data_IF_708492471536
#
_entry.id   IF_708492471536
#
_cell.length_a   1.000
_cell.length_b   1.000
_cell.length_c   1.000
_cell.angle_alpha   90.00
_cell.angle_beta   90.00
_cell.angle_gamma   90.00
#
_symmetry.space_group_name_H-M   'P 1'
#
loop_
_entity.id
_entity.type
_entity.pdbx_description
1 polymer ?
#
# COMPACT_ATOMS: atom_id res chain seq x y z
N UNK A 1 -32.31 31.83 11.03
CA UNK A 1 -31.57 32.27 9.73
C UNK A 1 -32.52 32.91 8.95
N UNK A 2 -31.79 34.00 8.42
CA UNK A 2 -32.87 34.80 7.53
C UNK A 2 -33.21 34.23 5.87
N UNK A 3 -34.39 33.43 5.50
CA UNK A 3 -34.78 32.89 4.63
C UNK A 3 -34.98 34.03 4.27
N UNK A 4 -34.72 34.26 2.27
CA UNK A 4 -35.04 34.81 1.28
C UNK A 4 -36.76 34.50 1.14
N UNK A 5 -37.85 35.41 0.70
CA UNK A 5 -39.16 34.83 0.32
C UNK A 5 -39.56 35.93 -0.87
N UNK A 6 -40.09 35.42 -1.75
CA UNK A 6 -40.53 36.31 -2.85
C UNK A 6 -41.98 36.42 -2.81
N UNK A 7 -43.23 37.23 -2.92
CA UNK A 7 -44.34 37.11 -2.34
C UNK A 7 -45.00 37.92 -4.17
N UNK A 8 -45.74 37.90 -4.81
CA UNK A 8 -46.03 37.84 -5.66
C UNK A 8 -47.74 38.10 -5.87
N UNK A 9 -48.32 39.01 -5.91
CA UNK A 9 -49.56 39.09 -6.10
C UNK A 9 -49.77 40.44 -6.89
N UNK A 10 -51.48 40.75 -7.09
CA UNK A 10 -51.36 42.24 -7.58
C UNK A 10 -51.62 43.00 -6.82
N UNK A 11 -52.81 42.41 -6.00
CA UNK A 11 -53.39 43.32 -4.63
C UNK A 11 -52.00 43.78 -3.87
N UNK A 12 -51.96 45.36 -3.87
CA UNK A 12 -51.43 46.12 -2.64
C UNK A 12 -51.50 45.77 -1.34
N UNK A 13 -52.34 45.22 -0.77
CA UNK A 13 -52.48 44.75 0.39
C UNK A 13 -52.40 43.80 0.96
N UNK A 14 -52.45 42.57 0.22
CA UNK A 14 -52.22 41.48 0.18
C UNK A 14 -50.68 41.23 0.55
N UNK A 15 -49.75 41.79 -0.80
CA UNK A 15 -48.48 41.72 -0.42
C UNK A 15 -48.00 42.42 0.83
N UNK A 16 -48.59 43.39 1.31
CA UNK A 16 -47.82 44.15 2.17
C UNK A 16 -47.94 43.64 3.61
N UNK A 17 -49.61 42.90 3.73
CA UNK A 17 -49.89 42.04 5.01
C UNK A 17 -49.08 41.56 5.01
N UNK A 18 -48.89 40.37 3.74
CA UNK A 18 -47.98 38.86 4.00
C UNK A 18 -46.55 39.28 4.59
N UNK A 19 -45.96 40.53 3.75
CA UNK A 19 -44.52 40.97 4.28
C UNK A 19 -44.56 41.09 5.50
N UNK A 20 -45.41 41.95 5.95
CA UNK A 20 -45.21 42.40 7.35
C UNK A 20 -45.00 41.13 8.15
N UNK A 21 -46.23 40.04 7.90
CA UNK A 21 -46.29 38.59 8.70
C UNK A 21 -44.91 37.68 8.67
N UNK A 22 -44.52 38.25 7.57
CA UNK A 22 -42.92 37.06 7.42
C UNK A 22 -41.76 37.94 7.89
N UNK A 23 -41.91 39.39 7.79
CA UNK A 23 -40.75 39.87 8.06
C UNK A 23 -40.81 39.85 10.01
N UNK A 24 -41.80 40.14 10.18
CA UNK A 24 -41.87 40.24 11.58
C UNK A 24 -41.52 38.11 12.00
N UNK A 25 -41.49 37.61 11.39
CA UNK A 25 -40.53 36.29 11.69
C UNK A 25 -38.96 36.49 11.59
N UNK A 26 -38.81 37.48 10.79
CA UNK A 26 -37.58 37.64 10.90
C UNK A 26 -36.58 36.97 9.20
N UNK A 27 -37.49 36.57 8.51
CA UNK A 27 -37.35 36.25 6.76
C UNK A 27 -36.96 37.98 5.76
N UNK A 28 -36.15 37.54 5.34
CA UNK A 28 -36.30 38.71 4.08
C UNK A 28 -37.32 39.01 3.21
N UNK A 29 -38.18 39.31 2.97
CA UNK A 29 -39.22 39.45 1.50
C UNK A 29 -39.14 40.44 1.13
N UNK A 30 -38.93 40.15 -0.15
CA UNK A 30 -39.79 41.03 -1.33
C UNK A 30 -40.83 40.76 -2.01
N UNK A 31 -41.38 41.35 -3.01
CA UNK A 31 -42.71 41.41 -2.84
C UNK A 31 -42.66 42.11 -4.44
N UNK A 32 -43.41 41.45 -5.78
CA UNK A 32 -43.81 41.87 -6.81
C UNK A 32 -44.90 42.01 -7.32
N UNK A 33 -45.08 42.96 -7.98
CA UNK A 33 -46.90 43.12 -8.33
C UNK A 33 -47.49 42.14 -9.50
N UNK A 34 -46.61 41.73 -10.66
CA UNK A 34 -46.82 41.24 -12.00
C UNK A 34 -45.65 40.28 -12.39
N UNK A 35 -45.97 39.28 -13.03
CA UNK A 35 -44.84 38.41 -13.72
C UNK A 35 -43.07 38.69 -13.92
N UNK A 36 -43.25 40.05 -14.62
CA UNK A 36 -41.83 40.79 -15.04
C UNK A 36 -41.26 41.35 -14.16
N UNK A 37 -42.01 41.84 -13.01
CA UNK A 37 -41.39 42.16 -11.44
C UNK A 37 -40.76 41.04 -11.24
N UNK A 38 -41.91 40.30 -10.92
CA UNK A 38 -40.98 38.39 -10.19
C UNK A 38 -39.87 38.17 -10.58
N UNK A 39 -39.85 38.11 -12.04
CA UNK A 39 -38.43 37.30 -12.51
C UNK A 39 -37.51 38.24 -12.83
N UNK A 40 -37.56 39.50 -12.77
CA UNK A 40 -36.26 40.37 -12.39
C UNK A 40 -35.86 40.30 -10.86
N UNK A 41 -36.55 40.50 -9.93
CA UNK A 41 -36.64 39.98 -8.71
C UNK A 41 -35.99 38.64 -8.17
N UNK A 42 -36.30 36.97 -8.86
CA UNK A 42 -35.72 36.22 -8.91
C UNK A 42 -34.37 35.78 -9.47
N UNK A 43 -34.14 36.85 -10.40
CA UNK A 43 -32.50 36.40 -11.19
C UNK A 43 -31.51 37.29 -9.82
N UNK A 44 -32.00 38.27 -9.13
CA UNK A 44 -31.19 38.94 -8.39
C UNK A 44 -30.95 38.68 -6.89
N UNK A 45 -32.35 38.74 -6.60
CA UNK A 45 -32.77 38.24 -4.86
C UNK A 45 -32.45 36.37 -4.83
N UNK A 46 -32.77 35.80 -5.81
CA UNK A 46 -32.33 34.79 -5.49
C UNK A 46 -33.54 33.74 -4.47
N UNK A 47 -34.40 33.46 -4.21
CA UNK A 47 -35.72 33.52 -3.23
C UNK A 47 -35.42 31.75 -2.86
N UNK A 48 -35.54 31.45 -1.33
CA UNK A 48 -35.81 30.01 -1.35
C UNK A 48 -37.08 29.99 -1.14
N UNK A 49 -38.02 30.87 -1.08
CA UNK A 49 -39.86 30.69 -1.55
C UNK A 49 -40.27 31.58 -2.35
N UNK A 50 -41.06 30.81 -2.97
CA UNK A 50 -42.03 32.02 -3.59
C UNK A 50 -43.47 31.76 -3.27
N UNK A 51 -44.10 32.71 -3.09
CA UNK A 51 -45.79 32.55 -2.99
C UNK A 51 -46.25 33.60 -3.55
N UNK A 52 -46.87 33.16 -4.63
CA UNK A 52 -48.13 33.82 -5.91
C UNK A 52 -49.27 33.47 -5.77
N UNK A 53 -49.91 34.46 -6.22
CA UNK A 53 -51.36 34.82 -6.50
C UNK A 53 -51.22 33.61 -8.28
N UNK A 54 -52.45 33.19 -8.25
CA UNK A 54 -52.28 32.15 -9.62
C UNK A 54 -53.47 33.82 -10.84
N UNK A 55 -53.68 34.46 -10.05
CA UNK A 55 -54.47 35.82 -11.30
C UNK A 55 -53.28 37.09 -10.85
N UNK A 56 -52.55 37.40 -12.32
CA UNK A 56 -51.23 38.66 -12.30
C UNK A 56 -51.70 38.90 -13.19
N UNK A 57 -52.93 39.74 -13.43
CA UNK A 57 -53.44 40.71 -14.62
C UNK A 57 -53.27 39.94 -15.91
N UNK A 58 -51.86 40.03 -16.70
CA UNK A 58 -51.92 39.35 -18.52
C UNK A 58 -51.25 38.27 -17.95
N UNK A 59 -50.80 37.83 -17.06
CA UNK A 59 -50.19 36.69 -16.98
C UNK A 59 -50.80 35.75 -15.68
N UNK A 60 -50.30 34.44 -15.49
CA UNK A 60 -51.03 33.48 -14.52
C UNK A 60 -49.57 33.18 -13.61
N UNK A 61 -49.71 33.22 -12.21
CA UNK A 61 -48.86 31.90 -11.27
C UNK A 61 -48.38 31.02 -12.07
N UNK A 62 -49.16 30.20 -12.61
CA UNK A 62 -48.52 29.04 -13.47
C UNK A 62 -47.71 29.65 -14.28
N UNK A 63 -47.89 30.45 -15.46
CA UNK A 63 -46.79 31.20 -15.91
C UNK A 63 -45.27 30.87 -15.29
N UNK A 64 -45.70 31.89 -13.94
CA UNK A 64 -44.62 32.16 -13.10
C UNK A 64 -43.95 30.77 -12.51
N UNK A 65 -44.63 29.53 -12.23
CA UNK A 65 -44.35 28.31 -11.70
C UNK A 65 -43.18 27.34 -13.23
N UNK A 66 -43.80 27.75 -14.22
CA UNK A 66 -43.45 27.31 -15.43
C UNK A 66 -41.76 27.27 -15.83
N UNK A 67 -41.94 28.76 -15.79
CA UNK A 67 -40.48 29.81 -15.75
C UNK A 67 -39.84 29.28 -14.73
N UNK A 68 -40.19 29.11 -13.82
CA UNK A 68 -39.00 28.76 -11.99
C UNK A 68 -38.33 27.19 -12.40
N UNK A 69 -39.07 26.33 -13.38
CA UNK A 69 -38.85 24.89 -13.81
C UNK A 69 -38.09 25.11 -14.65
N UNK A 70 -38.50 25.64 -16.06
CA UNK A 70 -37.84 25.59 -16.71
C UNK A 70 -36.01 26.73 -16.63
N UNK A 71 -35.88 27.28 -15.81
CA UNK A 71 -34.72 27.57 -15.19
C UNK A 71 -34.26 26.92 -13.96
N UNK A 72 -34.90 25.32 -14.15
CA UNK A 72 -34.30 24.89 -12.88
C UNK A 72 -33.98 25.02 -11.50
N UNK A 73 -34.82 25.82 -11.26
CA UNK A 73 -34.92 26.39 -10.08
C UNK A 73 -35.11 25.34 -8.95
N UNK A 74 -34.87 25.99 -7.64
CA UNK A 74 -34.78 24.95 -6.67
C UNK A 74 -35.67 25.07 -5.73
N UNK A 75 -36.15 26.44 -5.96
CA UNK A 75 -37.46 27.14 -4.87
C UNK A 75 -38.79 26.56 -4.95
N UNK A 76 -39.24 26.31 -4.02
CA UNK A 76 -40.72 25.96 -3.61
C UNK A 76 -41.82 26.85 -4.04
N UNK A 77 -42.80 26.91 -4.72
CA UNK A 77 -43.46 27.74 -4.96
C UNK A 77 -44.92 27.70 -3.99
N UNK A 78 -45.58 28.13 -3.47
CA UNK A 78 -46.57 28.45 -3.27
C UNK A 78 -47.59 28.85 -4.09
N UNK A 79 -48.94 28.40 -4.59
CA UNK A 79 -49.66 29.19 -5.12
C UNK A 79 -50.96 29.57 -4.37
N UNK A 80 -51.39 31.00 -4.04
CA UNK A 80 -52.56 31.17 -3.32
C UNK A 80 -53.46 32.04 -4.42
N UNK A 81 -54.46 31.96 -4.39
CA UNK A 81 -56.53 32.10 -5.12
C UNK A 81 -57.31 32.78 -4.23
N UNK A 82 -58.15 33.66 -4.76
CA UNK A 82 -59.17 33.76 -4.40
C UNK A 82 -60.41 33.45 -5.32
N UNK A 83 -60.16 32.58 -6.31
CA UNK A 83 -61.54 31.65 -6.86
C UNK A 83 -60.54 30.37 -7.46
N UNK A 84 -60.58 29.58 -6.11
CA UNK A 84 -60.43 28.18 -6.53
C UNK A 84 -61.05 27.45 -8.05
N UNK A 85 -60.37 27.05 -8.75
CA UNK A 85 -61.04 26.00 -9.99
C UNK A 85 -60.13 25.01 -9.93
N UNK A 86 -60.89 23.66 -9.60
CA UNK A 86 -60.52 22.52 -10.33
C UNK A 86 -59.23 22.23 -11.21
N UNK A 87 -59.22 23.24 -12.65
CA UNK A 87 -58.52 23.17 -13.61
C UNK A 87 -56.89 23.71 -12.97
N UNK A 88 -57.28 25.32 -13.13
CA UNK A 88 -55.84 25.70 -12.39
C UNK A 88 -55.43 24.73 -10.80
N UNK A 89 -55.82 24.21 -9.92
CA UNK A 89 -55.16 23.76 -8.88
C UNK A 89 -54.80 22.56 -9.52
N UNK A 90 -55.32 21.59 -10.39
CA UNK A 90 -54.81 20.44 -10.56
C UNK A 90 -54.11 20.35 -11.63
N UNK A 91 -53.23 21.71 -12.45
CA UNK A 91 -52.35 22.16 -13.24
C UNK A 91 -51.20 22.29 -12.56
N UNK A 92 -51.46 23.41 -11.29
CA UNK A 92 -50.13 23.45 -10.28
C UNK A 92 -49.64 22.35 -9.91
N UNK A 93 -50.32 21.76 -9.35
CA UNK A 93 -49.97 20.39 -8.74
C UNK A 93 -48.86 19.78 -9.48
N UNK A 94 -49.58 19.10 -10.75
CA UNK A 94 -48.83 18.49 -12.16
C UNK A 94 -47.58 19.69 -12.48
N UNK A 95 -47.91 20.37 -12.36
CA UNK A 95 -46.43 21.36 -12.50
C UNK A 95 -45.36 21.72 -11.50
N UNK A 96 -45.57 21.09 -10.08
CA UNK A 96 -44.89 20.73 -9.15
C UNK A 96 -44.85 21.73 -8.27
N UNK A 97 -46.16 22.61 -7.93
CA UNK A 97 -46.17 23.41 -7.30
C UNK A 97 -46.00 23.07 -5.66
N UNK A 98 -45.03 23.77 -4.66
CA UNK A 98 -45.62 23.17 -3.30
C UNK A 98 -46.57 22.46 -2.61
N UNK A 99 -47.50 23.92 -2.64
CA UNK A 99 -48.52 23.75 -2.31
C UNK A 99 -49.79 25.31 -2.82
N UNK A 100 -51.12 24.57 -2.73
CA UNK A 100 -52.14 25.43 -3.27
C UNK A 100 -53.56 26.09 -2.35
N UNK A 101 -53.15 27.12 -2.08
CA UNK A 101 -54.41 27.36 -0.91
C UNK A 101 -55.47 28.45 -1.73
N UNK A 102 -56.28 28.95 -0.95
CA UNK A 102 -57.10 29.58 -1.15
C UNK A 102 -57.49 30.90 0.12
N UNK A 103 -57.67 32.39 -0.70
CA UNK A 103 -57.96 33.33 0.17
C UNK A 103 -58.81 33.14 0.95
N UNK A 104 -59.78 33.76 2.15
CA UNK A 104 -58.71 34.41 2.78
C UNK A 104 -57.58 33.47 3.62
N UNK A 105 -56.05 34.02 3.80
CA UNK A 105 -55.67 32.99 4.77
C UNK A 105 -55.44 33.41 5.98
N UNK A 106 -55.62 32.88 6.91
CA UNK A 106 -55.01 33.07 8.29
C UNK A 106 -53.47 33.30 8.24
N UNK A 107 -52.99 34.62 10.02
CA UNK A 107 -51.95 34.46 9.92
C UNK A 107 -51.15 32.88 10.52
N UNK A 108 -51.88 32.52 11.13
CA UNK A 108 -51.55 30.75 11.24
C UNK A 108 -51.01 29.68 9.89
N UNK A 109 -52.17 30.14 9.36
CA UNK A 109 -51.72 29.10 8.19
C UNK A 109 -50.63 29.62 7.06
N UNK A 110 -50.59 30.54 6.55
CA UNK A 110 -49.22 31.19 6.22
C UNK A 110 -48.08 31.27 7.18
N UNK A 111 -48.36 31.33 8.00
CA UNK A 111 -46.72 31.04 8.66
C UNK A 111 -46.35 28.98 8.69
N UNK A 112 -47.29 28.56 8.75
CA UNK A 112 -47.08 26.76 8.67
C UNK A 112 -46.86 27.21 7.38
N UNK A 113 -47.23 27.28 6.38
CA UNK A 113 -47.11 26.86 4.93
C UNK A 113 -45.48 26.94 4.49
N UNK A 114 -45.24 28.41 4.90
CA UNK A 114 -44.29 29.18 4.74
C UNK A 114 -42.94 28.19 5.30
N UNK A 115 -43.36 28.51 6.66
CA UNK A 115 -42.06 26.56 7.54
C UNK A 115 -42.03 26.03 6.12
N UNK A 116 -42.93 25.20 6.29
CA UNK A 116 -43.05 23.45 5.60
C UNK A 116 -42.13 23.90 4.05
N UNK A 117 -42.29 25.20 3.46
CA UNK A 117 -42.00 25.43 2.32
C UNK A 117 -40.42 25.48 2.05
N UNK A 118 -40.07 26.32 3.35
CA UNK A 118 -38.46 26.94 3.52
C UNK A 118 -38.22 25.34 4.15
N UNK A 119 -38.46 24.36 4.66
CA UNK A 119 -38.19 23.18 5.08
C UNK A 119 -37.29 22.42 3.96
N UNK A 120 -38.44 22.36 3.02
CA UNK A 120 -38.37 21.32 1.60
C UNK A 120 -37.13 21.76 0.75
N UNK A 121 -37.32 23.51 1.16
CA UNK A 121 -35.86 23.87 0.03
C UNK A 121 -34.34 23.41 1.16
N UNK A 122 -34.31 23.33 2.54
CA UNK A 122 -33.34 23.09 3.05
C UNK A 122 -32.96 22.04 2.65
N UNK A 123 -34.17 20.93 2.29
CA UNK A 123 -33.86 19.51 2.17
C UNK A 123 -33.17 18.85 0.65
N UNK A 124 -33.98 20.00 -0.45
CA UNK A 124 -32.84 19.89 -1.50
C UNK A 124 -31.69 20.68 -1.75
N UNK A 125 -31.44 21.59 -0.53
CA UNK A 125 -30.31 22.28 -0.99
C UNK A 125 -28.98 21.84 -0.40
N UNK A 126 -29.49 20.30 0.70
CA UNK A 126 -28.71 19.84 1.65
C UNK A 126 -28.16 18.50 0.99
N UNK A 127 -28.88 17.77 0.33
CA UNK A 127 -29.13 16.84 -0.93
C UNK A 127 -28.63 17.13 -2.18
N UNK A 128 -28.72 18.41 -2.64
CA UNK A 128 -27.51 18.72 -4.03
C UNK A 128 -26.11 18.96 -3.11
N UNK A 129 -25.79 19.64 -2.05
CA UNK A 129 -24.82 19.92 -1.17
C UNK A 129 -23.99 18.58 -1.29
N UNK A 130 -24.44 17.16 -0.46
CA UNK A 130 -24.15 16.41 0.02
C UNK A 130 -23.75 15.36 -1.41
N UNK A 131 -24.51 15.53 -2.87
CA UNK A 131 -23.63 14.89 -3.65
C UNK A 131 -22.74 14.99 -4.24
N UNK A 132 -22.70 16.88 -4.05
CA UNK A 132 -21.32 17.72 -4.52
C UNK A 132 -20.56 17.06 -3.42
N UNK A 133 -20.45 17.11 -2.20
CA UNK A 133 -19.12 16.76 -1.81
C UNK A 133 -19.47 14.76 -1.84
N UNK A 134 -20.07 14.20 -1.92
CA UNK A 134 -19.42 13.13 -2.35
C UNK A 134 -18.60 13.23 -3.66
N UNK A 135 -19.24 13.67 -4.86
CA UNK A 135 -18.15 13.83 -5.61
C UNK A 135 -16.99 14.15 -5.44
N UNK A 136 -16.76 14.99 -4.87
CA UNK A 136 -15.43 16.02 -4.20
C UNK A 136 -14.51 14.94 -3.77
N UNK A 137 -15.24 13.78 -2.82
CA UNK A 137 -14.27 13.36 -2.35
C UNK A 137 -14.08 11.68 -3.13
N UNK A 138 -15.08 10.90 -4.19
CA UNK A 138 -14.83 10.21 -5.35
C UNK A 138 -13.56 10.65 -5.94
N UNK A 139 -13.54 11.65 -6.76
CA UNK A 139 -12.44 12.40 -7.58
C UNK A 139 -11.25 13.18 -6.63
N UNK A 140 -11.16 12.84 -5.73
CA UNK A 140 -10.03 13.19 -4.68
C UNK A 140 -9.18 11.89 -4.74
N UNK A 141 -10.41 10.90 -3.93
CA UNK A 141 -9.39 9.52 -4.00
C UNK A 141 -9.38 8.68 -4.79
N UNK A 142 -9.69 9.01 -6.63
CA UNK A 142 -9.49 8.63 -7.88
C UNK A 142 -8.33 8.81 -7.92
N UNK A 143 -8.18 10.29 -8.59
CA UNK A 143 -6.50 11.32 -8.26
C UNK A 143 -5.25 10.39 -7.56
N UNK A 144 -5.93 10.15 -6.65
CA UNK A 144 -4.73 9.43 -5.39
C UNK A 144 -4.11 8.03 -5.79
N UNK A 145 -5.35 7.21 -6.26
CA UNK A 145 -5.54 5.59 -6.18
C UNK A 145 -4.24 5.45 -7.88
N UNK A 146 -4.79 6.48 -8.90
CA UNK A 146 -4.59 6.14 -10.08
C UNK A 146 -2.73 6.33 -9.93
N UNK A 147 -2.57 7.73 -9.02
CA UNK A 147 -1.08 8.02 -8.63
C UNK A 147 -0.15 6.94 -8.30
N UNK A 148 -0.86 6.49 -7.39
CA UNK A 148 -0.04 5.17 -6.86
C UNK A 148 0.68 4.29 -8.04
N UNK A 149 2.17 4.70 -7.25
CA UNK A 149 3.12 4.06 -8.38
C UNK A 149 2.82 2.09 -8.02
N UNK A 150 2.61 1.18 -6.54
CA UNK A 150 2.58 0.20 -6.40
C UNK A 150 0.81 -0.02 -7.28
N UNK A 151 0.84 -1.39 -7.68
CA UNK A 151 -0.52 -1.86 -8.10
C UNK A 151 -1.49 -2.34 -7.15
N UNK A 152 -2.59 -1.79 -6.79
CA UNK A 152 -3.39 -2.01 -5.66
C UNK A 152 -4.62 -2.54 -6.87
N UNK A 153 -5.18 -3.50 -6.24
CA UNK A 153 -6.39 -4.37 -6.91
C UNK A 153 -7.22 -4.80 -5.62
N UNK A 154 -8.81 -4.58 -6.21
CA UNK A 154 -9.35 -4.51 -5.10
C UNK A 154 -10.60 -5.73 -5.38
N UNK A 155 -10.41 -6.91 -4.44
CA UNK A 155 -10.97 -8.05 -4.84
C UNK A 155 -12.50 -8.58 -4.04
N UNK A 156 -13.78 -8.90 -4.25
CA UNK A 156 -14.76 -9.29 -3.56
C UNK A 156 -14.44 -10.53 -3.30
N UNK A 157 -15.54 -10.97 -1.91
CA UNK A 157 -15.54 -12.30 -1.63
C UNK A 157 -15.85 -13.04 -2.79
N UNK A 158 -16.39 -13.35 -3.75
CA UNK A 158 -16.59 -14.14 -4.96
C UNK A 158 -15.14 -13.83 -5.76
N UNK A 159 -13.94 -13.52 -5.55
CA UNK A 159 -12.71 -13.42 -6.75
C UNK A 159 -13.14 -12.23 -7.58
N UNK A 160 -13.85 -11.83 -7.46
CA UNK A 160 -14.46 -10.47 -8.69
C UNK A 160 -13.28 -9.12 -8.40
N UNK A 161 -12.84 -8.70 -9.22
CA UNK A 161 -12.56 -7.41 -9.12
C UNK A 161 -13.52 -6.31 -9.38
N UNK A 162 -13.42 -5.09 -8.21
CA UNK A 162 -13.81 -4.82 -8.08
C UNK A 162 -13.25 -3.42 -8.82
N UNK A 163 -12.13 -3.33 -8.48
CA UNK A 163 -11.22 -2.32 -8.64
C UNK A 163 -9.96 -2.33 -8.98
N UNK A 164 -8.97 -1.73 -10.03
CA UNK A 164 -7.46 -1.38 -9.86
C UNK A 164 -6.94 -0.30 -10.79
N UNK A 165 -5.85 -0.24 -10.32
CA UNK A 165 -5.25 1.37 -10.58
C UNK A 165 -4.33 0.82 -11.73
N UNK A 166 -3.96 1.60 -12.51
CA UNK A 166 -3.08 1.78 -13.51
C UNK A 166 -1.78 1.17 -13.61
N UNK A 167 -1.28 1.41 -12.19
CA UNK A 167 0.29 0.84 -12.19
C UNK A 167 -0.40 -0.84 -11.93
N UNK A 168 -1.70 -1.33 -11.84
CA UNK A 168 -1.53 -2.70 -12.74
C UNK A 168 -1.08 -3.64 -14.07
N UNK A 169 -1.24 -2.29 -14.81
CA UNK A 169 0.13 -2.54 -16.29
C UNK A 169 0.72 -3.08 -15.84
N UNK A 170 1.55 -2.31 -15.63
CA UNK A 170 3.38 -2.00 -15.40
C UNK A 170 4.27 -2.98 -14.67
N UNK A 171 3.37 -3.50 -13.45
CA UNK A 171 3.46 -4.06 -12.26
C UNK A 171 2.82 -5.58 -12.71
N UNK A 172 1.76 -5.89 -13.26
CA UNK A 172 0.87 -7.12 -13.29
C UNK A 172 0.96 -7.66 -14.35
N UNK A 173 1.38 -6.63 -15.51
CA UNK A 173 0.56 -7.17 -16.87
C UNK A 173 -0.85 -6.79 -16.72
N UNK A 174 -1.90 -6.40 -16.47
CA UNK A 174 -3.11 -6.29 -16.60
C UNK A 174 -3.62 -4.66 -16.41
N UNK A 175 -4.12 -4.37 -17.67
CA UNK A 175 -5.28 -3.17 -17.96
C UNK A 175 -6.39 -2.90 -16.84
N UNK A 176 -6.45 -2.19 -15.82
CA UNK A 176 -7.68 -2.39 -15.12
C UNK A 176 -9.00 -2.55 -15.85
N UNK A 177 -9.09 -2.30 -16.87
CA UNK A 177 -10.14 -2.20 -18.01
C UNK A 177 -10.50 -3.47 -18.15
N UNK A 178 -9.60 -4.64 -18.14
CA UNK A 178 -9.53 -5.80 -18.75
C UNK A 178 -10.16 -7.10 -17.53
N UNK A 179 -9.73 -6.23 -16.28
CA UNK A 179 -9.49 -7.16 -15.17
C UNK A 179 -10.89 -6.91 -14.12
N UNK A 180 -11.32 -5.73 -14.38
CA UNK A 180 -12.18 -4.95 -13.37
C UNK A 180 -13.60 -5.75 -14.06
N UNK A 181 -14.09 -6.27 -12.52
CA UNK A 181 -15.94 -7.07 -13.23
C UNK A 181 -15.66 -8.74 -13.91
N UNK A 182 -14.22 -8.96 -13.91
CA UNK A 182 -14.12 -10.76 -13.98
C UNK A 182 -13.62 -11.45 -12.98
N UNK A 183 -13.66 -12.52 -12.83
CA UNK A 183 -13.31 -12.90 -11.98
C UNK A 183 -11.06 -13.25 -12.11
N UNK A 184 -10.98 -12.69 -10.81
CA UNK A 184 -9.43 -12.80 -10.13
C UNK A 184 -8.71 -13.90 -10.68
N UNK A 185 -9.13 -15.12 -10.44
CA UNK A 185 -8.61 -16.21 -10.47
C UNK A 185 -9.01 -16.88 -12.15
N UNK A 186 -9.38 -16.46 -13.11
CA UNK A 186 -10.20 -17.04 -14.36
C UNK A 186 -9.21 -16.10 -15.59
N UNK A 187 -9.00 -14.84 -14.87
CA UNK A 187 -8.20 -14.26 -16.10
C UNK A 187 -6.97 -14.58 -16.79
N UNK A 188 -7.28 -15.13 -17.79
CA UNK A 188 -5.81 -15.51 -18.88
C UNK A 188 -4.76 -14.37 -19.22
N UNK A 189 -3.34 -14.84 -18.51
CA UNK A 189 -2.84 -13.84 -18.44
C UNK A 189 -0.99 -14.74 -18.68
N UNK A 190 0.15 -14.15 -18.78
CA UNK A 190 1.09 -14.38 -19.10
C UNK A 190 1.66 -14.46 -16.94
N UNK A 191 0.85 -14.04 -16.40
CA UNK A 191 1.28 -14.15 -14.74
C UNK A 191 0.81 -15.48 -14.33
N UNK A 192 1.88 -15.57 -13.57
CA UNK A 192 1.79 -16.96 -12.72
C UNK A 192 0.91 -17.25 -11.33
N UNK A 193 0.26 -16.14 -11.30
CA UNK A 193 -0.38 -15.63 -10.17
C UNK A 193 -0.02 -16.16 -8.67
N UNK A 194 1.21 -16.32 -8.73
CA UNK A 194 2.01 -16.52 -7.56
C UNK A 194 1.31 -15.41 -6.07
N UNK A 195 0.43 -14.84 -6.26
CA UNK A 195 -0.02 -13.58 -5.77
C UNK A 195 -1.43 -14.65 -4.82
N UNK A 196 -2.01 -15.28 -5.43
CA UNK A 196 -3.14 -16.21 -5.35
C UNK A 196 -3.66 -16.45 -3.54
N UNK A 197 -2.54 -16.76 -3.07
CA UNK A 197 -2.22 -17.89 -2.15
C UNK A 197 -2.70 -16.54 -1.12
N UNK A 198 -2.30 -15.31 -1.09
CA UNK A 198 -2.48 -13.98 -0.40
C UNK A 198 -3.55 -13.66 -0.19
N UNK A 199 -4.33 -13.72 -1.76
CA UNK A 199 -5.74 -13.22 -1.69
C UNK A 199 -7.00 -14.19 -1.09
N UNK A 200 -6.64 -15.82 -1.65
CA UNK A 200 -6.80 -16.95 -0.58
C UNK A 200 -6.98 -16.57 0.64
N UNK A 201 -5.79 -16.09 1.52
CA UNK A 201 -5.62 -16.61 2.59
C UNK A 201 -6.41 -15.35 3.35
N UNK A 202 -6.06 -14.15 2.92
CA UNK A 202 -6.28 -12.61 3.49
C UNK A 202 -8.25 -13.02 3.27
N UNK A 203 -8.83 -13.50 2.14
CA UNK A 203 -10.51 -13.42 2.87
C UNK A 203 -10.58 -14.65 3.45
N UNK A 204 -10.01 -15.73 3.65
CA UNK A 204 -10.17 -16.57 4.52
C UNK A 204 -10.18 -16.28 5.67
N UNK A 205 -9.21 -15.92 6.29
CA UNK A 205 -8.69 -15.31 7.51
C UNK A 205 -9.36 -14.02 8.11
N UNK A 206 -9.47 -13.22 7.21
CA UNK A 206 -10.06 -11.64 7.48
C UNK A 206 -9.08 -11.02 8.50
N UNK A 207 -7.76 -11.16 8.55
CA UNK A 207 -6.59 -10.27 8.91
C UNK A 207 -6.06 -9.83 7.55
N UNK A 208 -5.13 -8.82 8.34
CA UNK A 208 -4.11 -8.11 7.00
C UNK A 208 -3.17 -9.23 7.25
N UNK A 209 -2.84 -9.55 6.25
CA UNK A 209 -2.01 -10.41 5.30
C UNK A 209 -0.47 -9.16 5.44
N UNK A 210 0.74 -9.13 5.25
CA UNK A 210 1.86 -8.23 5.23
C UNK A 210 2.95 -8.77 4.89
N UNK A 211 3.55 -8.71 3.80
CA UNK A 211 4.86 -8.08 3.44
C UNK A 211 5.14 -9.86 3.39
N UNK A 212 4.38 -10.48 2.41
CA UNK A 212 5.19 -11.58 1.79
C UNK A 212 5.79 -11.36 0.49
N UNK A 213 6.94 -11.70 0.28
CA UNK A 213 8.18 -11.50 -0.73
C UNK A 213 7.72 -12.58 -1.60
N UNK A 214 7.39 -12.27 -2.80
CA UNK A 214 7.17 -13.66 -4.13
C UNK A 214 8.24 -13.29 -5.17
N UNK A 215 8.26 -13.96 -6.20
CA UNK A 215 8.56 -13.94 -7.57
C UNK A 215 7.57 -14.20 -8.30
N UNK A 216 7.62 -13.28 -9.46
CA UNK A 216 6.04 -12.81 -10.31
C UNK A 216 6.95 -12.84 -11.66
N UNK A 217 6.24 -13.85 -12.83
CA UNK A 217 6.79 -13.32 -14.20
C UNK A 217 5.51 -12.61 -14.71
N UNK A 218 5.46 -12.01 -16.13
CA UNK A 218 4.68 -11.12 -16.83
C UNK A 218 4.92 -10.89 -18.17
N UNK A 219 4.09 -10.42 -19.31
CA UNK A 219 4.60 -10.22 -20.47
C UNK A 219 6.10 -9.47 -20.78
N UNK A 220 6.24 -8.44 -19.73
CA UNK A 220 7.31 -7.58 -20.18
C UNK A 220 8.57 -7.65 -19.20
N UNK A 221 8.41 -8.70 -18.23
CA UNK A 221 9.63 -9.04 -17.40
C UNK A 221 9.49 -10.92 -17.08
N UNK A 222 10.34 -11.06 -17.16
CA UNK A 222 10.38 -12.56 -17.31
C UNK A 222 11.04 -12.94 -15.28
N UNK A 223 11.36 -12.41 -14.93
CA UNK A 223 11.75 -12.42 -13.54
C UNK A 223 11.45 -11.16 -12.42
N UNK A 224 10.53 -10.90 -12.43
CA UNK A 224 10.01 -9.75 -10.63
C UNK A 224 9.78 -10.00 -9.84
N UNK A 225 10.76 -9.88 -8.41
CA UNK A 225 10.63 -9.66 -6.97
C UNK A 225 9.42 -8.65 -6.91
N UNK A 226 7.72 -9.22 -5.98
CA UNK A 226 7.04 -7.87 -5.61
C UNK A 226 6.85 -8.48 -4.02
N UNK A 227 6.66 -7.49 -3.45
CA UNK A 227 6.16 -7.39 -2.50
C UNK A 227 4.58 -7.34 -2.20
N UNK A 228 4.05 -8.56 -1.71
CA UNK A 228 2.29 -8.58 -1.68
C UNK A 228 1.82 -7.95 -0.01
N UNK A 229 0.89 -7.23 -0.13
CA UNK A 229 -0.25 -6.99 1.06
C UNK A 229 -1.34 -7.45 1.20
N UNK A 230 -1.79 -8.09 1.70
CA UNK A 230 -3.44 -8.54 1.61
C UNK A 230 -4.00 -7.72 2.46
N UNK A 231 -4.95 -6.85 2.52
CA UNK A 231 -5.88 -6.17 3.70
C UNK A 231 -7.70 -6.28 3.30
N UNK A 232 -8.10 -6.92 4.02
CA UNK A 232 -9.46 -7.53 4.64
C UNK A 232 -10.60 -5.93 4.32
N UNK A 233 -11.32 -5.52 3.46
CA UNK A 233 -11.99 -4.54 3.46
C UNK A 233 -12.85 -3.96 4.78
N UNK A 234 -12.63 -3.34 5.58
CA UNK A 234 -13.42 -3.05 6.91
C UNK A 234 -14.95 -2.20 6.57
N UNK A 235 -15.89 -2.88 6.38
CA UNK A 235 -17.23 -2.20 6.72
C UNK A 235 -18.01 -2.74 8.46
N UNK A 236 -18.62 -2.21 8.73
CA UNK A 236 -19.59 -2.07 9.64
C UNK A 236 -20.64 -3.16 9.44
N UNK A 237 -20.73 -4.33 9.05
CA UNK A 237 -21.52 -4.99 9.24
C UNK A 237 -21.03 -6.76 8.94
N UNK A 238 -21.57 -7.97 8.98
CA UNK A 238 -21.48 -9.49 8.51
C UNK A 238 -21.13 -9.90 7.54
N UNK A 239 -21.01 -9.18 6.12
CA UNK A 239 -20.31 -10.01 5.45
C UNK A 239 -18.74 -8.81 4.90
N UNK A 240 -17.81 -9.99 4.63
CA UNK A 240 -16.46 -9.19 4.21
C UNK A 240 -16.92 -9.04 3.29
N UNK A 241 -16.39 -7.33 2.41
CA UNK A 241 -16.95 -6.88 1.48
C UNK A 241 -15.72 -7.05 -0.14
N UNK A 242 -14.82 -8.07 0.97
CA UNK A 242 -13.94 -8.23 -0.01
C UNK A 242 -12.25 -8.22 0.89
N UNK A 243 -11.39 -7.42 -0.20
CA UNK A 243 -9.99 -7.43 0.06
C UNK A 243 -9.47 -6.20 -0.75
N UNK A 244 -8.50 -5.41 -0.35
CA UNK A 244 -7.37 -4.92 -1.20
C UNK A 244 -5.71 -5.90 -1.62
N UNK A 245 -5.49 -5.96 -2.11
CA UNK A 245 -4.31 -6.34 -2.85
C UNK A 245 -3.31 -5.40 -2.79
N UNK A 246 -2.23 -5.29 -2.17
CA UNK A 246 -1.43 -4.14 -3.03
C UNK A 246 0.25 -4.89 -3.24
N UNK A 247 0.64 -4.66 -4.47
CA UNK A 247 1.92 -5.35 -5.27
C UNK A 247 2.72 -4.27 -5.32
N UNK A 248 3.94 -4.37 -5.17
CA UNK A 248 5.08 -3.02 -4.92
C UNK A 248 6.28 -4.03 -5.70
N UNK A 249 6.57 -3.21 -6.70
CA UNK A 249 7.73 -4.15 -7.49
C UNK A 249 9.03 -3.50 -6.56
N UNK A 250 9.95 -4.39 -6.05
CA UNK A 250 11.01 -4.33 -5.22
C UNK A 250 12.26 -4.99 -6.21
N UNK A 251 12.17 -5.28 -7.62
CA UNK A 251 12.97 -5.62 -8.09
C UNK A 251 14.35 -4.97 -8.31
N UNK A 252 14.18 -3.63 -8.19
CA UNK A 252 15.53 -2.61 -8.48
C UNK A 252 16.40 -2.78 -6.89
N UNK A 253 15.07 -2.62 -5.46
CA UNK A 253 16.00 -3.01 -4.48
C UNK A 253 16.72 -3.96 -4.37
N UNK A 254 15.94 -5.26 -4.47
CA UNK A 254 16.56 -6.44 -4.53
C UNK A 254 17.78 -6.75 -5.13
N UNK A 255 17.42 -6.24 -6.61
CA UNK A 255 19.17 -5.88 -7.25
C UNK A 255 20.32 -5.28 -6.95
N UNK A 256 20.00 -3.92 -6.17
CA UNK A 256 21.06 -2.97 -5.95
C UNK A 256 21.52 -3.39 -4.85
N UNK A 257 20.48 -4.17 -3.20
CA UNK A 257 21.00 -5.10 -1.98
C UNK A 257 22.04 -6.02 -2.76
N UNK A 258 21.59 -6.89 -3.74
CA UNK A 258 22.35 -8.15 -4.41
C UNK A 258 24.16 -7.30 -4.47
N UNK A 259 24.31 -6.48 -5.75
CA UNK A 259 25.17 -5.75 -5.73
C UNK A 259 25.86 -4.76 -4.85
N UNK A 260 25.00 -4.44 -3.48
CA UNK A 260 25.83 -3.87 -2.58
C UNK A 260 26.84 -5.01 -1.79
N UNK A 261 25.92 -6.03 -1.67
CA UNK A 261 26.21 -7.44 -1.09
C UNK A 261 27.47 -7.90 -1.51
N UNK A 262 27.55 -8.04 -3.12
CA UNK A 262 28.57 -8.63 -3.89
C UNK A 262 29.86 -7.41 -3.92
N UNK A 263 29.23 -5.68 -3.74
CA UNK A 263 30.77 -4.92 -3.91
C UNK A 263 31.09 -4.70 -2.32
N UNK A 264 30.88 -5.90 -1.17
CA UNK A 264 31.00 -4.87 0.33
C UNK A 264 31.59 -6.15 0.82
N UNK A 265 30.99 -7.64 0.63
CA UNK A 265 31.71 -8.46 1.41
C UNK A 265 32.57 -9.99 0.56
N UNK A 266 33.54 -9.15 0.14
CA UNK A 266 34.66 -10.39 0.47
C UNK A 266 35.01 -11.01 2.27
N UNK A 267 34.26 -12.09 2.51
CA UNK A 267 34.29 -12.76 3.80
C UNK A 267 34.56 -11.67 4.86
N UNK A 268 34.59 -10.41 4.70
CA UNK A 268 35.29 -9.72 5.92
C UNK A 268 35.95 -8.83 5.57
N UNK A 269 36.66 -9.05 4.48
CA UNK A 269 37.86 -8.16 3.87
C UNK A 269 37.72 -7.51 3.24
N UNK A 270 38.16 -5.96 3.51
CA UNK A 270 37.77 -4.96 2.44
C UNK A 270 39.33 -4.44 2.04
N UNK A 271 38.78 -4.29 0.31
CA UNK A 271 40.58 -4.18 -0.19
C UNK A 271 39.81 -4.08 -1.59
N UNK A 272 39.95 -2.53 -2.66
CA UNK A 272 39.58 -2.35 -3.44
C UNK A 272 41.09 -2.24 -4.40
N UNK A 273 42.19 -2.66 -4.06
CA UNK A 273 43.46 -2.52 -4.68
C UNK A 273 43.52 -3.66 -5.99
N UNK A 274 44.55 -3.26 -6.51
CA UNK A 274 44.37 -4.29 -7.66
C UNK A 274 44.98 -5.82 -7.23
N UNK A 275 45.74 -5.68 -6.19
CA UNK A 275 46.39 -7.10 -5.55
C UNK A 275 45.26 -7.43 -4.64
N UNK A 276 44.75 -7.15 -4.00
CA UNK A 276 43.50 -7.69 -3.53
C UNK A 276 42.04 -8.61 -4.14
N UNK A 277 42.01 -7.63 -5.36
CA UNK A 277 41.22 -7.94 -6.50
C UNK A 277 41.85 -9.63 -6.76
N UNK A 278 43.01 -9.82 -7.27
CA UNK A 278 43.81 -10.93 -7.53
C UNK A 278 43.72 -11.68 -6.33
N UNK A 279 44.03 -11.50 -4.74
CA UNK A 279 43.53 -12.24 -4.15
C UNK A 279 42.52 -12.99 -3.72
N UNK A 280 41.53 -12.20 -3.78
CA UNK A 280 40.31 -12.61 -3.99
C UNK A 280 39.79 -14.11 -4.71
N UNK A 281 40.17 -13.55 -6.33
CA UNK A 281 40.44 -15.08 -7.51
C UNK A 281 40.73 -16.12 -6.80
N UNK A 282 42.18 -15.73 -6.33
CA UNK A 282 43.09 -16.97 -6.13
C UNK A 282 42.58 -17.41 -4.45
N UNK A 283 42.03 -16.92 -4.02
CA UNK A 283 40.85 -17.52 -2.51
C UNK A 283 39.72 -18.04 -3.43
N UNK A 284 38.99 -18.19 -4.41
CA UNK A 284 37.63 -18.53 -5.02
C UNK A 284 38.40 -19.67 -5.57
N UNK A 285 39.61 -19.78 -6.87
CA UNK A 285 39.77 -21.40 -6.98
C UNK A 285 40.19 -22.27 -5.81
N UNK A 286 41.28 -21.59 -4.58
CA UNK A 286 41.08 -22.81 -4.20
C UNK A 286 40.81 -23.13 -3.07
N UNK A 287 39.40 -22.56 -3.10
CA UNK A 287 38.14 -22.98 -1.86
C UNK A 287 37.60 -24.35 -2.43
N UNK A 288 37.65 -24.48 -3.76
CA UNK A 288 36.77 -25.62 -4.51
C UNK A 288 37.53 -26.91 -4.30
N UNK A 289 38.89 -27.03 -4.20
CA UNK A 289 40.09 -27.68 -3.86
C UNK A 289 40.51 -28.43 -2.53
N UNK A 290 41.04 -29.93 -2.44
CA UNK A 290 40.76 -30.09 -1.60
C UNK A 290 42.66 -30.02 -1.11
N UNK A 291 42.92 -28.98 -1.43
CA UNK A 291 44.62 -28.27 -1.58
C UNK A 291 44.63 -27.42 -0.20
N UNK A 292 46.39 -28.39 0.74
CA UNK A 292 46.74 -27.33 1.18
C UNK A 292 47.01 -25.64 1.23
N UNK A 293 46.85 -24.77 1.77
CA UNK A 293 46.96 -23.81 1.41
C UNK A 293 48.01 -22.84 2.67
N UNK A 294 49.15 -22.34 2.43
CA UNK A 294 50.03 -21.32 3.17
C UNK A 294 49.85 -20.05 3.25
N UNK A 295 49.90 -19.23 3.71
CA UNK A 295 48.75 -17.89 4.12
C UNK A 295 50.01 -17.37 4.60
N UNK A 296 50.81 -16.69 3.83
CA UNK A 296 52.17 -15.41 4.79
C UNK A 296 51.45 -13.94 4.44
N UNK A 297 52.64 -13.55 4.86
CA UNK A 297 52.23 -12.21 4.93
C UNK A 297 52.58 -11.31 6.90
N UNK A 298 52.82 -9.96 6.94
CA UNK A 298 53.49 -9.21 8.29
C UNK A 298 52.30 -9.45 9.31
N UNK A 299 52.48 -9.35 10.84
CA UNK A 299 51.38 -9.29 11.62
C UNK A 299 50.22 -8.48 11.42
N UNK A 300 48.87 -8.62 11.24
CA UNK A 300 47.81 -7.76 11.30
C UNK A 300 47.54 -7.70 9.58
N UNK A 301 48.08 -8.55 8.69
CA UNK A 301 47.89 -8.05 7.64
C UNK A 301 46.15 -9.07 7.19
N UNK A 302 45.71 -9.34 8.37
CA UNK A 302 44.46 -10.29 7.93
C UNK A 302 44.36 -11.72 7.59
N UNK A 303 45.82 -12.18 7.56
CA UNK A 303 45.86 -13.70 6.83
C UNK A 303 44.58 -14.64 7.89
N UNK A 304 44.31 -14.13 9.13
CA UNK A 304 43.08 -14.89 9.40
C UNK A 304 41.71 -15.20 8.88
N UNK A 305 41.66 -13.66 8.16
CA UNK A 305 39.89 -13.60 7.84
C UNK A 305 40.40 -14.25 6.25
N UNK A 306 41.58 -14.42 5.60
CA UNK A 306 42.10 -15.55 4.43
C UNK A 306 41.76 -16.59 4.69
N UNK A 307 42.10 -17.15 5.50
CA UNK A 307 41.74 -18.57 6.47
C UNK A 307 39.88 -19.05 5.84
N UNK A 308 39.40 -18.01 6.75
CA UNK A 308 38.16 -18.32 7.01
C UNK A 308 37.35 -18.01 5.60
N UNK A 309 38.19 -16.93 4.87
CA UNK A 309 36.86 -17.19 3.39
C UNK A 309 37.30 -18.50 2.51
N UNK A 310 38.47 -19.08 2.80
CA UNK A 310 38.78 -20.52 2.41
C UNK A 310 37.91 -21.11 2.64
N UNK A 311 37.71 -21.24 3.97
CA UNK A 311 36.71 -22.30 4.75
C UNK A 311 35.67 -22.52 3.91
N UNK A 312 35.09 -20.86 4.14
CA UNK A 312 33.58 -20.90 4.13
C UNK A 312 33.17 -21.06 2.57
N UNK A 313 34.00 -20.31 1.34
CA UNK A 313 33.63 -20.84 0.00
C UNK A 313 34.03 -22.28 0.08
N UNK A 314 34.59 -23.20 0.59
CA UNK A 314 34.80 -24.52 0.23
C UNK A 314 33.94 -25.74 0.84
N UNK A 315 33.34 -26.67 0.10
CA UNK A 315 32.64 -27.74 0.50
C UNK A 315 32.39 -28.31 2.06
N UNK A 316 33.41 -27.84 2.64
CA UNK A 316 33.39 -28.10 3.81
C UNK A 316 32.73 -26.83 5.09
N UNK A 317 32.78 -25.83 4.38
CA UNK A 317 31.99 -24.39 4.93
C UNK A 317 31.00 -24.57 6.57
N UNK A 318 29.74 -26.09 6.32
CA UNK A 318 29.28 -26.47 7.50
C UNK A 318 30.24 -27.64 8.23
N UNK A 319 31.64 -27.98 8.52
CA UNK A 319 32.49 -28.28 9.37
C UNK A 319 33.22 -27.38 10.18
N UNK A 320 33.31 -28.05 11.37
CA UNK A 320 34.12 -27.06 12.35
C UNK A 320 35.20 -26.28 11.86
N UNK A 321 35.75 -24.87 11.48
CA UNK A 321 36.80 -24.69 11.67
C UNK A 321 37.64 -24.39 12.85
N UNK A 322 38.65 -25.33 12.98
CA UNK A 322 39.16 -25.30 14.15
C UNK A 322 40.84 -24.39 14.15
N UNK A 323 40.99 -23.21 14.87
CA UNK A 323 42.18 -22.59 14.96
C UNK A 323 43.07 -23.04 15.87
N UNK A 324 44.53 -23.42 15.55
CA UNK A 324 45.26 -23.52 16.59
C UNK A 324 46.59 -22.46 16.69
N UNK A 325 46.90 -21.54 17.73
CA UNK A 325 48.07 -20.98 17.59
C UNK A 325 49.16 -21.23 18.32
N UNK A 326 49.95 -21.80 17.42
CA UNK A 326 50.99 -22.96 17.88
C UNK A 326 52.30 -21.50 18.40
N UNK A 327 52.09 -20.23 18.79
CA UNK A 327 53.04 -19.35 19.76
C UNK A 327 52.54 -19.19 21.05
N UNK A 328 51.19 -19.69 21.13
CA UNK A 328 50.50 -19.57 22.51
C UNK A 328 50.80 -20.81 23.72
N UNK A 329 51.11 -21.85 23.18
CA UNK A 329 51.00 -22.84 23.94
C UNK A 329 52.89 -23.72 24.32
N UNK A 330 52.69 -24.05 25.43
CA UNK A 330 53.77 -25.18 25.68
C UNK A 330 53.74 -26.08 25.02
N UNK A 331 55.50 -26.68 24.64
CA UNK A 331 55.66 -27.34 23.45
C UNK A 331 54.86 -29.01 24.02
N UNK A 332 54.83 -29.42 25.14
CA UNK A 332 54.28 -30.67 25.60
C UNK A 332 52.62 -30.80 25.62
N UNK A 333 52.00 -29.28 25.69
CA UNK A 333 50.85 -28.67 25.31
C UNK A 333 50.02 -29.19 24.70
N UNK A 334 51.33 -28.76 23.48
CA UNK A 334 50.77 -28.24 21.64
C UNK A 334 50.43 -29.85 21.30
N UNK A 335 51.24 -30.87 21.39
CA UNK A 335 50.88 -32.08 21.01
C UNK A 335 49.99 -33.17 21.55
N UNK A 336 49.60 -32.73 22.93
CA UNK A 336 48.25 -33.42 24.03
C UNK A 336 47.31 -32.27 22.98
N UNK A 337 47.05 -30.94 22.85
CA UNK A 337 45.93 -30.34 22.51
C UNK A 337 45.72 -31.44 20.55
N UNK A 338 46.91 -31.32 20.15
CA UNK A 338 46.31 -31.45 18.83
C UNK A 338 46.31 -33.16 18.40
N UNK A 339 46.94 -34.02 18.78
CA UNK A 339 46.38 -35.52 18.74
C UNK A 339 45.77 -36.02 19.88
N UNK A 340 45.68 -35.36 20.71
CA UNK A 340 45.38 -36.20 21.99
C UNK A 340 46.20 -37.00 22.90
N UNK A 341 45.79 -37.23 23.80
CA UNK A 341 46.49 -38.25 24.78
C UNK A 341 45.62 -39.11 25.64
N UNK A 342 46.30 -40.15 26.15
CA UNK A 342 46.38 -41.40 26.68
C UNK A 342 46.30 -41.00 28.19
N UNK A 343 45.61 -41.45 29.43
CA UNK A 343 45.49 -41.51 30.74
C UNK A 343 47.23 -41.95 31.02
N UNK A 344 47.72 -41.24 31.85
CA UNK A 344 49.20 -41.33 32.03
C UNK A 344 50.44 -41.15 30.78
N UNK A 345 50.11 -40.70 30.23
CA UNK A 345 51.00 -40.09 28.78
C UNK A 345 52.29 -39.40 28.87
N UNK A 346 52.09 -38.26 30.07
CA UNK A 346 52.75 -37.38 31.11
C UNK A 346 52.12 -37.10 32.18
N UNK A 347 53.29 -36.73 33.15
CA UNK A 347 52.84 -35.90 34.40
C UNK A 347 51.81 -35.08 34.49
N UNK A 348 50.48 -35.51 34.80
CA UNK A 348 49.42 -34.49 34.96
C UNK A 348 48.81 -34.94 33.86
N UNK A 349 48.50 -35.93 33.23
CA UNK A 349 47.46 -36.32 32.27
C UNK A 349 46.51 -37.97 33.09
N UNK A 350 45.68 -36.77 34.10
CA UNK A 350 44.62 -37.78 34.67
C UNK A 350 43.60 -38.59 34.09
N UNK A 351 43.45 -38.01 32.73
CA UNK A 351 42.17 -38.57 32.28
C UNK A 351 42.72 -38.69 30.39
N UNK A 352 41.87 -39.41 29.85
CA UNK A 352 42.29 -39.45 28.56
C UNK A 352 41.30 -38.19 27.93
N UNK A 353 42.23 -37.96 26.69
CA UNK A 353 41.84 -36.42 25.91
C UNK A 353 41.88 -36.54 24.23
N UNK A 354 40.73 -36.47 23.88
CA UNK A 354 40.76 -36.41 22.36
C UNK A 354 41.34 -35.34 21.53
N UNK A 355 42.48 -35.42 20.66
CA UNK A 355 42.82 -34.39 19.75
C UNK A 355 42.24 -33.57 18.92
N UNK A 356 42.39 -32.35 18.61
CA UNK A 356 41.88 -31.59 17.91
C UNK A 356 41.71 -32.11 16.25
N UNK A 357 42.72 -32.52 15.79
CA UNK A 357 42.48 -33.01 14.08
C UNK A 357 41.39 -34.28 14.04
N UNK A 358 41.26 -34.96 15.52
CA UNK A 358 39.99 -35.90 15.07
C UNK A 358 38.68 -35.17 15.42
N UNK A 359 38.61 -34.30 15.85
CA UNK A 359 37.64 -33.18 15.97
C UNK A 359 36.57 -32.85 14.77
N UNK A 360 37.31 -32.46 13.17
CA UNK A 360 37.27 -31.82 12.20
C UNK A 360 38.10 -31.50 11.45
N UNK A 361 38.24 -30.87 9.99
CA UNK A 361 38.98 -30.52 8.77
C UNK A 361 39.93 -29.59 9.94
N UNK A 362 40.75 -29.90 10.59
CA UNK A 362 41.72 -28.64 10.97
C UNK A 362 42.20 -28.21 10.19
N UNK A 363 42.40 -26.24 10.07
CA UNK A 363 42.96 -25.82 8.97
C UNK A 363 44.35 -24.66 10.54
N UNK A 364 45.53 -24.89 10.29
CA UNK A 364 46.72 -24.59 10.94
C UNK A 364 46.77 -22.85 10.57
N UNK A 365 45.93 -22.75 11.61
CA UNK A 365 46.28 -20.94 11.67
C UNK A 365 47.20 -20.57 12.50
N UNK A 366 48.36 -20.02 11.77
CA UNK A 366 49.80 -19.75 12.06
C UNK A 366 51.08 -20.34 11.92
N UNK A 367 51.31 -20.65 10.90
CA UNK A 367 52.67 -21.50 11.12
C UNK A 367 53.69 -19.90 11.07
N UNK A 368 53.85 -19.39 12.18
CA UNK A 368 54.98 -18.83 12.61
C UNK A 368 55.95 -19.57 12.55
N UNK A 369 56.52 -20.10 11.87
CA UNK A 369 57.58 -21.30 12.05
C UNK A 369 57.30 -22.72 13.08
N UNK A 370 57.12 -23.83 12.86
CA UNK A 370 57.59 -24.56 13.35
C UNK A 370 59.10 -24.63 13.48
N UNK A 371 59.69 -24.12 14.54
CA UNK A 371 60.93 -24.11 14.82
C UNK A 371 61.41 -25.15 15.44
N UNK A 372 60.94 -26.21 15.65
CA UNK A 372 60.78 -27.21 16.20
C UNK A 372 61.08 -28.98 15.62
N UNK A 373 61.79 -29.75 15.82
CA UNK A 373 62.08 -30.80 15.23
C UNK A 373 61.08 -31.86 15.34
N UNK A 374 60.51 -31.51 16.80
CA UNK A 374 59.83 -32.87 17.08
C UNK A 374 58.09 -32.60 16.72
N UNK A 375 57.48 -31.95 16.58
CA UNK A 375 55.94 -31.88 16.17
C UNK A 375 56.09 -32.17 14.55
N UNK A 376 57.23 -31.52 13.44
CA UNK A 376 57.19 -31.61 12.20
C UNK A 376 56.92 -32.79 11.57
N UNK A 377 57.54 -34.58 12.27
CA UNK A 377 57.57 -35.52 12.07
C UNK A 377 55.79 -36.37 11.86
N UNK A 378 55.35 -35.40 13.35
CA UNK A 378 54.08 -35.86 13.23
C UNK A 378 52.63 -35.10 11.48
N UNK A 379 53.00 -33.59 11.86
CA UNK A 379 52.50 -33.32 11.14
C UNK A 379 52.60 -33.83 9.62
N UNK A 380 53.89 -33.97 9.00
CA UNK A 380 54.61 -34.43 7.84
C UNK A 380 53.85 -35.55 7.42
N UNK A 381 53.43 -36.52 8.89
CA UNK A 381 52.95 -37.85 8.80
C UNK A 381 51.31 -38.13 8.83
N UNK A 382 50.92 -36.76 9.43
CA UNK A 382 49.34 -36.50 9.45
C UNK A 382 48.93 -36.27 8.25
N UNK A 383 49.79 -35.20 7.54
CA UNK A 383 49.63 -34.98 5.92
C UNK A 383 49.59 -35.93 5.12
N UNK A 384 51.02 -36.84 5.22
CA UNK A 384 50.72 -37.78 4.41
C UNK A 384 50.20 -39.08 4.26
N UNK A 385 49.58 -39.42 5.18
CA UNK A 385 48.32 -40.79 5.83
C UNK A 385 47.36 -40.39 5.79
N UNK A 386 46.71 -38.83 5.29
CA UNK A 386 45.82 -38.21 5.12
C UNK A 386 45.65 -37.94 3.62
N UNK A 387 46.50 -38.52 2.66
CA UNK A 387 47.22 -38.42 1.39
C UNK A 387 47.17 -40.19 0.89
N UNK A 388 46.63 -40.43 1.59
CA UNK A 388 47.00 -42.16 0.61
C UNK A 388 45.85 -42.09 0.11
N UNK A 389 44.40 -41.37 0.18
CA UNK A 389 43.19 -41.73 -0.53
C UNK A 389 42.62 -40.69 -1.37
N UNK A 390 44.24 -40.16 -2.05
CA UNK A 390 43.62 -39.00 -3.82
C UNK A 390 45.45 -38.79 -4.00
N UNK A 391 45.61 -39.45 -5.27
CA UNK A 391 47.05 -39.36 -5.91
C UNK A 391 46.44 -37.70 -6.79
N UNK A 392 46.49 -36.42 -6.70
CA UNK A 392 46.70 -35.64 -7.53
C UNK A 392 46.97 -34.61 -7.00
N UNK A 393 47.81 -33.77 -7.55
CA UNK A 393 48.22 -32.40 -7.31
C UNK A 393 49.31 -31.90 -6.57
N UNK A 394 50.36 -32.09 -6.63
CA UNK A 394 51.94 -31.10 -6.11
C UNK A 394 51.24 -29.58 -6.47
N UNK A 395 51.43 -28.50 -5.83
CA UNK A 395 51.85 -27.40 -6.03
C UNK A 395 52.14 -26.36 -4.75
N UNK A 396 53.35 -26.10 -5.01
CA UNK A 396 54.10 -25.47 -3.71
C UNK A 396 53.99 -23.74 -3.98
N UNK A 397 53.57 -23.16 -3.78
CA UNK A 397 53.91 -21.63 -4.08
C UNK A 397 53.88 -20.98 -2.37
N UNK A 398 55.16 -19.54 -2.83
CA UNK A 398 55.19 -18.97 -1.74
C UNK A 398 54.77 -17.51 -1.71
#
# INVERSE_FOLDING_TARGET
MKSKILIVDDEENIRFGFKMILADQGHDVMTAMDFDSALKIISDFNPDLIITDIILGGYTGIDLLHEIKNRELTCPVIMITGEPNMETSTEAVRLGAFDYITKPIRKEALLRITTHGLKHKQLLDNKKQLEMDNLRVRHKMEAIFQSLKDAVITIDHNLQVIEANDATKNICGFSAKDIIGKNFAEVQTYCDKSCMDIVKKTLKTQKTIGEVRIECRHSEQNRQVVLLTGSPLRQGGSKSPGMVLVVRDITKLTNLERQLKERHQFHRIIGKSSRMQKLYALVENLSETDSTALITGETGTGKELVAHAIHYNSPRKEKPFVKVNCSALAENLLESELFGHVKGAFTGAVQNKTGRFQMGAALMGQVKTVANRGVQPYLHRFCATSWQDNPAGKGYLT
#
